data_IF_903053684362
#
_entry.id   IF_903053684362
#
_cell.length_a   1.000
_cell.length_b   1.000
_cell.length_c   1.000
_cell.angle_alpha   90.00
_cell.angle_beta   90.00
_cell.angle_gamma   90.00
#
_symmetry.space_group_name_H-M   'P 1'
#
loop_
_entity.id
_entity.type
_entity.pdbx_description
1 polymer ?
#
# COMPACT_ATOMS: atom_id res chain seq x y z
N UNK A 1 -20.41 5.72 0.75
CA UNK A 1 -19.99 7.10 1.25
C UNK A 1 -20.16 6.74 2.89
N UNK A 2 -19.56 7.77 3.76
CA UNK A 2 -19.37 7.54 5.17
C UNK A 2 -20.15 8.60 5.99
N UNK A 3 -21.37 7.94 6.09
CA UNK A 3 -22.95 9.02 7.25
C UNK A 3 -22.02 9.52 7.98
N UNK A 4 -22.24 10.59 8.41
CA UNK A 4 -22.19 11.14 10.21
C UNK A 4 -23.51 12.27 10.35
N UNK A 5 -23.88 11.69 11.95
CA UNK A 5 -24.65 12.57 12.32
C UNK A 5 -24.29 13.74 13.27
N UNK A 6 -24.56 14.95 13.06
CA UNK A 6 -24.61 16.16 14.55
C UNK A 6 -24.46 15.36 15.61
N UNK A 7 -24.05 15.81 16.65
CA UNK A 7 -24.38 15.56 17.55
C UNK A 7 -25.67 15.81 18.60
N UNK A 8 -26.23 17.07 17.85
CA UNK A 8 -27.91 17.22 18.31
C UNK A 8 -28.58 16.71 16.92
N UNK A 9 -27.84 15.40 16.13
CA UNK A 9 -29.21 14.52 15.50
C UNK A 9 -29.71 15.46 14.18
N UNK A 10 -29.78 16.68 14.02
CA UNK A 10 -30.23 17.81 12.88
C UNK A 10 -29.86 17.43 11.79
N UNK A 11 -28.62 17.20 12.02
CA UNK A 11 -27.62 17.94 10.22
C UNK A 11 -26.97 16.22 10.19
N UNK A 12 -26.98 15.54 8.86
CA UNK A 12 -26.23 14.66 7.98
C UNK A 12 -25.00 15.57 7.33
N UNK A 13 -23.88 14.73 6.92
CA UNK A 13 -23.19 14.71 6.31
C UNK A 13 -22.58 13.51 6.01
N UNK A 14 -21.79 13.48 4.50
CA UNK A 14 -21.72 12.49 3.63
C UNK A 14 -20.79 12.53 2.89
N UNK A 15 -19.98 11.23 2.50
CA UNK A 15 -18.68 11.58 1.42
C UNK A 15 -19.95 10.67 -0.31
N UNK A 16 -19.59 11.48 -1.29
CA UNK A 16 -20.00 10.75 -2.92
C UNK A 16 -19.07 11.10 -3.17
N UNK A 17 -18.67 10.00 -4.67
CA UNK A 17 -18.32 10.41 -5.60
C UNK A 17 -18.52 9.42 -7.06
N UNK A 18 -18.55 9.60 -8.14
CA UNK A 18 -19.04 9.09 -8.98
C UNK A 18 -17.49 8.91 -10.00
N UNK A 19 -18.25 7.75 -11.09
CA UNK A 19 -17.18 7.53 -12.38
C UNK A 19 -16.80 8.61 -13.20
N UNK A 20 -15.56 8.58 -13.67
CA UNK A 20 -14.58 7.61 -13.68
C UNK A 20 -13.48 7.43 -12.00
N UNK A 21 -13.87 8.91 -11.09
CA UNK A 21 -12.77 9.06 -10.15
C UNK A 21 -13.11 7.51 -9.25
N UNK A 22 -12.10 7.20 -8.36
CA UNK A 22 -11.43 7.05 -7.59
C UNK A 22 -11.89 7.90 -6.15
N UNK A 23 -11.90 8.00 -4.99
CA UNK A 23 -12.49 8.75 -3.99
C UNK A 23 -11.15 9.04 -3.68
N UNK A 24 -10.03 9.01 -4.35
CA UNK A 24 -8.11 9.77 -3.78
C UNK A 24 -8.46 10.74 -5.02
N UNK A 25 -8.98 10.56 -6.19
CA UNK A 25 -8.83 11.48 -7.16
C UNK A 25 -9.77 12.98 -7.06
N UNK A 26 -10.97 12.72 -6.49
CA UNK A 26 -12.20 13.40 -5.95
C UNK A 26 -13.29 13.17 -5.50
N UNK A 27 -13.31 13.46 -4.30
CA UNK A 27 -14.87 13.36 -3.67
C UNK A 27 -15.48 14.39 -3.34
N UNK A 28 -16.84 14.41 -2.97
CA UNK A 28 -17.81 15.46 -2.57
C UNK A 28 -18.38 15.62 -1.27
N UNK A 29 -17.76 16.31 -0.43
CA UNK A 29 -18.52 16.05 0.75
C UNK A 29 -19.52 16.94 1.11
N UNK A 30 -21.13 16.26 1.06
CA UNK A 30 -22.40 16.62 1.75
C UNK A 30 -22.57 16.75 2.36
N UNK A 31 -23.73 17.76 3.30
CA UNK A 31 -24.57 18.43 4.40
C UNK A 31 -26.12 18.07 4.53
N UNK A 32 -26.68 17.67 4.90
CA UNK A 32 -27.72 18.31 4.65
C UNK A 32 -28.80 18.21 6.28
N UNK A 33 -30.11 19.00 6.33
CA UNK A 33 -30.91 18.70 7.19
C UNK A 33 -31.54 17.42 7.43
N UNK A 34 -32.05 17.37 8.69
CA UNK A 34 -32.61 16.25 9.28
C UNK A 34 -34.04 16.51 9.87
N UNK A 35 -35.37 16.39 8.68
CA UNK A 35 -36.34 17.04 9.19
C UNK A 35 -37.03 15.93 10.55
N UNK A 36 -38.21 16.47 11.09
CA UNK A 36 -38.66 15.68 12.08
C UNK A 36 -39.12 14.39 11.78
N UNK A 37 -39.24 13.86 10.55
CA UNK A 37 -39.93 12.74 9.72
C UNK A 37 -38.75 12.18 9.58
N UNK A 38 -37.45 12.49 9.91
CA UNK A 38 -36.47 11.57 9.23
C UNK A 38 -36.08 12.00 8.13
N UNK A 39 -36.76 12.99 6.91
CA UNK A 39 -36.48 13.16 5.90
C UNK A 39 -35.35 13.94 5.82
N UNK A 40 -34.45 14.30 4.74
CA UNK A 40 -33.35 14.54 4.83
C UNK A 40 -33.47 15.70 3.34
N UNK A 41 -33.23 17.23 4.18
CA UNK A 41 -33.69 18.35 3.43
C UNK A 41 -32.50 18.67 3.37
N UNK A 42 -32.57 20.03 2.56
CA UNK A 42 -31.23 21.22 2.26
C UNK A 42 -30.39 20.82 1.81
N UNK A 43 -30.23 20.17 1.02
CA UNK A 43 -29.14 19.10 0.84
C UNK A 43 -28.00 20.13 -0.20
N UNK A 44 -26.61 19.84 0.43
CA UNK A 44 -25.64 21.07 -0.42
C UNK A 44 -24.40 20.56 -0.43
N UNK A 45 -23.43 20.38 -1.39
CA UNK A 45 -22.10 20.26 -1.53
C UNK A 45 -21.22 21.47 -0.34
N UNK A 46 -20.63 20.61 0.35
CA UNK A 46 -19.56 21.80 1.04
C UNK A 46 -18.60 22.03 0.96
N UNK A 47 -17.93 20.96 0.24
CA UNK A 47 -16.23 21.12 0.08
C UNK A 47 -16.64 19.27 -1.06
N UNK A 48 -14.84 20.12 -1.81
CA UNK A 48 -14.93 18.61 -2.21
C UNK A 48 -15.46 18.89 -3.95
N UNK A 49 -14.32 18.08 -4.97
CA UNK A 49 -14.65 18.22 -6.32
C UNK A 49 -13.88 17.09 -7.19
N UNK A 50 -13.72 16.97 -8.67
CA UNK A 50 -13.24 16.02 -8.93
C UNK A 50 -12.17 15.80 -8.96
N UNK A 51 -11.08 16.65 -8.83
CA UNK A 51 -9.78 17.12 -8.39
C UNK A 51 -9.67 17.18 -6.79
N UNK A 52 -9.90 17.29 -5.70
CA UNK A 52 -10.43 16.86 -4.50
C UNK A 52 -10.66 15.91 -3.60
N UNK A 53 -10.26 15.24 -3.04
CA UNK A 53 -10.28 14.45 -2.40
C UNK A 53 -10.41 14.80 -1.04
N UNK A 54 -12.04 14.08 -0.47
CA UNK A 54 -12.33 14.28 0.93
C UNK A 54 -12.46 13.01 1.76
N UNK A 55 -11.45 13.35 2.92
CA UNK A 55 -11.57 11.65 3.57
C UNK A 55 -12.22 12.66 4.83
N UNK A 56 -12.75 11.15 5.62
CA UNK A 56 -13.23 11.10 7.28
C UNK A 56 -13.76 12.33 7.51
N UNK A 57 -15.56 12.66 6.80
CA UNK A 57 -16.27 13.79 7.93
C UNK A 57 -16.20 13.95 9.52
N UNK A 58 -15.96 14.10 10.11
CA UNK A 58 -16.98 14.14 11.51
C UNK A 58 -17.26 15.29 12.38
N UNK A 59 -18.30 14.84 12.94
CA UNK A 59 -18.87 16.46 13.90
C UNK A 59 -17.88 16.57 15.20
N UNK A 60 -17.43 17.23 15.43
CA UNK A 60 -17.44 17.70 16.54
C UNK A 60 -18.28 17.83 17.96
N UNK A 61 -17.46 17.36 19.64
CA UNK A 61 -18.78 17.47 20.14
C UNK A 61 -19.75 19.00 20.53
N UNK A 62 -18.72 19.86 20.16
CA UNK A 62 -19.96 21.37 19.64
C UNK A 62 -20.54 21.44 18.75
N UNK A 63 -20.38 20.50 17.47
CA UNK A 63 -21.17 20.35 15.86
C UNK A 63 -20.71 21.55 15.22
N UNK A 64 -19.43 21.28 14.92
CA UNK A 64 -18.62 21.55 14.20
C UNK A 64 -18.03 20.47 13.37
N UNK A 65 -18.07 21.27 12.12
CA UNK A 65 -17.77 19.63 10.84
C UNK A 65 -16.65 19.79 10.86
N UNK A 66 -15.57 19.06 10.49
CA UNK A 66 -14.38 18.73 10.34
C UNK A 66 -14.46 17.51 9.31
N UNK A 67 -13.11 17.95 8.37
CA UNK A 67 -12.96 16.42 7.32
C UNK A 67 -11.66 16.85 7.42
N UNK A 68 -10.92 15.79 6.86
CA UNK A 68 -9.57 15.65 5.89
C UNK A 68 -9.47 16.17 4.33
N UNK A 69 -8.98 16.92 3.82
CA UNK A 69 -9.06 17.78 2.23
C UNK A 69 -8.01 18.05 1.55
N UNK A 70 -7.04 16.88 0.91
CA UNK A 70 -6.14 17.16 0.11
C UNK A 70 -5.72 18.59 -1.22
N UNK A 71 -6.71 19.42 -0.85
CA UNK A 71 -7.08 20.70 -1.67
C UNK A 71 -5.91 21.42 -1.97
N UNK A 72 -4.61 21.33 -0.68
CA UNK A 72 -3.55 21.81 -0.65
C UNK A 72 -2.09 21.12 -1.24
N UNK A 73 -2.54 19.92 -1.95
CA UNK A 73 -1.51 19.42 -2.39
C UNK A 73 -1.26 17.73 -1.16
N UNK A 74 -1.52 18.20 0.23
CA UNK A 74 -1.72 17.24 1.00
C UNK A 74 -2.92 16.84 1.34
N UNK A 75 -3.45 15.58 2.44
CA UNK A 75 -4.59 15.52 3.02
C UNK A 75 -4.10 16.26 4.56
N UNK A 76 -4.96 17.47 4.82
CA UNK A 76 -4.94 17.95 6.07
C UNK A 76 -6.30 18.28 6.65
N UNK A 77 -6.48 18.04 7.84
CA UNK A 77 -7.77 18.49 8.79
C UNK A 77 -8.19 19.75 8.46
N UNK A 78 -9.42 20.06 8.03
CA UNK A 78 -9.99 21.22 8.03
C UNK A 78 -11.24 21.36 8.74
N UNK A 79 -11.69 22.12 8.86
CA UNK A 79 -13.36 22.30 9.46
C UNK A 79 -14.33 22.90 8.62
N UNK A 80 -15.31 23.41 8.77
CA UNK A 80 -16.46 24.04 8.28
C UNK A 80 -16.68 25.30 9.35
N UNK A 81 -16.92 26.63 8.61
CA UNK A 81 -17.46 27.28 9.60
C UNK A 81 -18.83 27.84 9.52
N UNK A 82 -19.57 28.52 10.44
CA UNK A 82 -21.07 28.89 10.73
C UNK A 82 -21.29 29.39 9.41
N UNK A 83 -20.35 30.06 8.43
CA UNK A 83 -21.11 30.68 7.07
C UNK A 83 -20.53 29.36 5.60
N UNK A 84 -20.49 28.06 6.28
CA UNK A 84 -19.66 27.33 5.13
C UNK A 84 -18.88 27.46 4.42
N UNK A 85 -17.75 28.19 4.74
CA UNK A 85 -16.20 28.25 4.78
C UNK A 85 -15.71 27.32 4.95
N UNK A 86 -14.75 27.20 4.18
CA UNK A 86 -13.56 25.76 4.72
C UNK A 86 -12.24 26.73 5.59
N UNK A 87 -11.56 26.15 6.27
CA UNK A 87 -10.66 26.40 6.75
C UNK A 87 -9.43 25.21 7.08
N UNK A 88 -8.61 25.47 6.72
CA UNK A 88 -7.67 25.15 7.21
C UNK A 88 -6.93 24.80 8.96
N UNK A 89 -7.48 23.64 9.48
CA UNK A 89 -7.24 23.25 11.07
C UNK A 89 -5.74 23.38 10.88
N UNK A 90 -4.91 22.88 10.71
CA UNK A 90 -3.10 22.57 10.75
C UNK A 90 -2.43 22.38 9.10
N UNK A 91 -2.07 23.23 8.57
CA UNK A 91 -1.69 23.05 7.38
C UNK A 91 0.25 22.74 7.64
N UNK A 92 0.17 21.37 6.51
CA UNK A 92 1.22 20.18 6.92
C UNK A 92 1.85 19.55 5.28
N UNK A 93 3.22 19.47 5.19
CA UNK A 93 3.55 18.41 4.62
C UNK A 93 3.34 17.31 4.44
N UNK A 94 1.84 16.73 5.05
CA UNK A 94 2.29 15.31 5.62
C UNK A 94 1.09 14.79 5.67
N UNK A 95 0.30 13.08 5.54
CA UNK A 95 -1.35 12.87 5.02
C UNK A 95 -1.62 12.76 6.37
N UNK A 96 -2.84 13.17 6.29
CA UNK A 96 -3.38 13.15 7.70
C UNK A 96 -5.05 12.23 6.92
N UNK A 97 -4.78 12.17 5.76
CA UNK A 97 -5.96 11.11 5.04
C UNK A 97 -5.32 9.50 4.61
N UNK A 98 -6.06 8.57 3.98
CA UNK A 98 -5.82 7.84 3.58
C UNK A 98 -6.93 7.14 1.82
N UNK A 99 -5.79 6.33 0.78
CA UNK A 99 -6.89 6.10 -0.37
C UNK A 99 -7.81 5.54 0.85
N UNK A 100 -9.35 5.82 0.18
CA UNK A 100 -10.47 5.45 0.92
C UNK A 100 -11.06 3.90 -0.23
N UNK A 101 -9.72 3.00 -0.02
CA UNK A 101 -10.11 1.96 -0.51
C UNK A 101 -11.91 0.86 0.33
N UNK A 102 -11.76 1.15 1.09
CA UNK A 102 -12.78 0.57 2.19
C UNK A 102 -13.63 1.74 3.07
N UNK A 103 -14.62 1.41 3.80
CA UNK A 103 -15.62 2.11 4.87
C UNK A 103 -15.17 2.05 6.14
N UNK A 104 -15.09 3.43 6.51
CA UNK A 104 -15.24 3.37 8.45
C UNK A 104 -13.05 3.33 8.53
N UNK A 105 -12.53 3.25 7.48
CA UNK A 105 -11.14 4.02 8.19
C UNK A 105 -11.13 5.38 8.65
N UNK A 106 -10.12 5.72 9.53
CA UNK A 106 -10.14 6.54 10.21
C UNK A 106 -8.57 7.32 11.13
N UNK A 107 -8.17 8.58 10.99
CA UNK A 107 -6.74 9.17 10.95
C UNK A 107 -7.15 10.06 12.39
N UNK A 108 -8.06 10.60 12.46
CA UNK A 108 -8.44 11.40 14.06
C UNK A 108 -9.70 11.02 14.92
N UNK A 109 -9.98 11.67 15.98
CA UNK A 109 -10.98 11.76 16.47
C UNK A 109 -10.71 12.65 17.65
N UNK A 110 -12.40 13.31 18.02
CA UNK A 110 -11.98 14.49 19.20
C UNK A 110 -12.11 13.52 20.71
N UNK A 111 -11.38 13.95 21.13
CA UNK A 111 -11.20 13.89 22.78
C UNK A 111 -12.39 14.98 23.50
N UNK A 112 -11.92 16.03 22.72
CA UNK A 112 -13.14 17.33 23.41
C UNK A 112 -13.65 18.23 22.06
N UNK A 113 -14.17 18.86 22.16
CA UNK A 113 -14.28 20.07 21.14
C UNK A 113 -13.14 21.38 20.90
N UNK A 114 -11.92 20.93 21.90
CA UNK A 114 -10.72 21.53 21.89
C UNK A 114 -9.79 20.70 21.49
N UNK A 115 -9.80 19.56 21.37
CA UNK A 115 -9.04 18.55 21.28
C UNK A 115 -8.81 17.42 20.07
N UNK A 116 -8.30 17.50 19.49
CA UNK A 116 -8.38 16.47 18.04
C UNK A 116 -7.38 15.42 18.49
N UNK A 117 -6.96 14.06 18.71
CA UNK A 117 -6.02 13.09 18.98
C UNK A 117 -6.52 12.68 17.19
N UNK A 118 -4.72 12.44 16.49
CA UNK A 118 -4.83 12.23 15.17
C UNK A 118 -3.47 11.31 15.29
N UNK A 119 -3.90 10.90 13.92
CA UNK A 119 -2.41 9.88 13.20
C UNK A 119 -2.08 10.89 11.57
N UNK A 120 -0.59 11.29 11.31
CA UNK A 120 -0.52 11.36 9.85
C UNK A 120 0.93 10.94 9.71
N UNK A 121 1.23 10.90 8.42
CA UNK A 121 2.31 9.90 7.86
C UNK A 121 3.44 11.23 7.05
N UNK A 122 4.52 11.24 7.80
CA UNK A 122 5.46 12.00 7.17
C UNK A 122 6.72 11.11 6.39
N UNK A 123 6.88 11.23 5.17
CA UNK A 123 8.29 10.53 4.42
C UNK A 123 7.47 8.93 4.80
N UNK A 124 6.14 8.85 4.17
CA UNK A 124 6.07 7.08 5.04
C UNK A 124 5.64 6.78 6.00
N UNK A 125 6.02 7.43 7.22
CA UNK A 125 5.83 6.77 8.64
C UNK A 125 4.80 7.51 9.28
N UNK A 126 3.86 6.79 9.94
CA UNK A 126 2.80 7.36 11.02
C UNK A 126 3.19 7.64 12.25
N UNK A 127 2.81 9.09 12.67
CA UNK A 127 2.93 9.21 13.62
C UNK A 127 1.62 9.68 14.44
N UNK A 128 1.35 9.96 15.73
CA UNK A 128 0.59 10.12 16.59
C UNK A 128 1.11 11.88 16.66
N UNK A 129 -0.40 12.56 17.39
CA UNK A 129 -0.18 13.89 17.70
C UNK A 129 -1.68 14.32 17.99
N UNK A 130 -1.13 15.48 18.76
CA UNK A 130 -3.13 16.14 18.94
C UNK A 130 -2.78 17.51 18.87
N UNK A 131 -4.10 17.79 18.11
CA UNK A 131 -4.13 19.55 17.35
C UNK A 131 -5.35 20.21 18.80
N UNK A 132 -4.56 21.11 19.01
CA UNK A 132 -5.43 22.21 19.68
C UNK A 132 -6.57 22.64 18.49
N UNK A 133 -7.59 22.51 18.86
CA UNK A 133 -8.71 22.99 17.95
C UNK A 133 -8.63 25.02 17.55
N UNK A 134 -8.08 25.45 18.76
CA UNK A 134 -8.25 27.22 18.94
C UNK A 134 -7.14 27.87 18.41
N UNK A 135 -6.15 27.56 18.96
CA UNK A 135 -4.94 27.72 18.52
C UNK A 135 -3.83 27.26 17.12
N UNK A 136 -4.95 25.90 16.53
CA UNK A 136 -4.27 25.09 15.32
C UNK A 136 -3.03 24.95 15.52
N UNK A 137 -2.49 24.43 16.94
CA UNK A 137 -1.37 24.03 16.83
C UNK A 137 -1.37 21.78 16.55
N UNK A 138 -0.42 21.43 16.43
CA UNK A 138 0.09 20.30 16.51
C UNK A 138 1.05 19.69 17.89
N UNK A 139 0.96 18.81 18.58
CA UNK A 139 1.81 18.25 19.43
C UNK A 139 1.81 17.06 18.53
N UNK A 140 3.48 16.97 18.80
CA UNK A 140 3.78 15.27 18.54
C UNK A 140 3.46 14.40 19.76
N UNK A 141 3.58 13.41 19.61
CA UNK A 141 2.93 12.46 20.80
C UNK A 141 4.45 11.15 20.57
N UNK A 142 5.42 11.26 20.78
CA UNK A 142 6.26 10.15 20.61
C UNK A 142 5.92 8.49 21.19
N UNK A 143 5.87 8.10 20.44
CA UNK A 143 5.55 6.38 20.58
C UNK A 143 6.49 5.96 19.64
N UNK A 144 6.57 4.42 19.58
CA UNK A 144 7.69 2.94 19.33
C UNK A 144 7.08 2.80 18.03
N UNK A 145 5.84 3.47 17.66
CA UNK A 145 4.66 2.70 15.88
C UNK A 145 5.07 3.69 15.04
N UNK A 146 5.49 3.02 14.03
CA UNK A 146 5.62 3.46 12.73
C UNK A 146 4.44 3.05 11.79
N UNK A 147 3.74 2.36 12.21
CA UNK A 147 1.84 2.57 11.47
C UNK A 147 0.87 2.67 12.57
N UNK A 148 0.09 3.62 12.50
CA UNK A 148 -0.88 4.10 13.07
C UNK A 148 -1.91 4.19 12.26
N UNK A 149 -3.55 3.75 12.85
CA UNK A 149 -4.99 3.47 12.28
C UNK A 149 -5.72 3.56 13.10
N UNK A 150 -7.29 3.86 12.50
CA UNK A 150 -8.60 3.52 13.63
C UNK A 150 -8.48 4.40 14.86
N UNK A 151 -8.03 5.30 14.44
CA UNK A 151 -7.72 6.38 16.04
C UNK A 151 -9.30 6.42 16.20
N UNK A 152 -9.33 6.00 18.02
CA UNK A 152 -10.82 6.61 18.31
C UNK A 152 -10.26 7.62 20.11
N UNK A 153 -11.00 8.66 20.27
CA UNK A 153 -10.81 9.03 21.71
C UNK A 153 -11.93 9.57 22.40
N UNK A 154 -11.74 9.61 23.74
CA UNK A 154 -12.76 9.89 24.25
C UNK A 154 -12.33 11.05 25.44
N UNK A 155 -12.91 11.63 26.79
CA UNK A 155 -12.17 12.39 27.70
C UNK A 155 -11.10 11.86 28.17
N UNK A 156 -10.05 12.24 28.02
CA UNK A 156 -8.67 11.68 28.44
C UNK A 156 -8.14 10.42 27.76
N UNK A 157 -8.56 10.22 27.24
CA UNK A 157 -7.99 8.87 26.72
C UNK A 157 -8.17 8.15 24.96
N UNK A 158 -7.10 7.65 24.07
CA UNK A 158 -7.37 7.31 23.10
C UNK A 158 -6.97 5.99 23.00
N UNK A 159 -7.86 5.52 21.56
CA UNK A 159 -7.93 3.83 21.35
C UNK A 159 -7.29 4.03 20.30
N UNK A 160 -5.79 2.98 19.45
CA UNK A 160 -5.85 2.85 18.69
C UNK A 160 -5.09 1.82 17.73
N UNK A 161 -5.28 1.43 16.40
CA UNK A 161 -4.25 0.24 16.07
C UNK A 161 -3.24 0.44 15.79
N UNK A 162 -1.68 0.11 16.08
CA UNK A 162 -0.71 0.50 15.98
C UNK A 162 0.41 -0.47 16.06
N UNK A 163 1.46 -0.47 14.73
CA UNK A 163 2.79 -1.29 15.00
C UNK A 163 4.14 -1.00 14.73
N UNK A 164 5.05 -1.37 15.55
CA UNK A 164 6.51 -1.16 14.83
C UNK A 164 7.01 -2.06 14.14
N UNK A 165 8.63 -1.45 13.91
CA UNK A 165 9.28 -2.38 13.37
C UNK A 165 9.59 -3.34 13.99
N UNK A 166 9.62 -3.89 15.03
CA UNK A 166 9.64 -4.72 16.10
C UNK A 166 8.66 -5.61 16.73
N UNK A 167 7.58 -5.11 16.53
CA UNK A 167 5.95 -5.31 17.26
C UNK A 167 5.23 -5.74 16.64
N UNK A 168 4.43 -6.99 16.94
CA UNK A 168 2.87 -6.96 15.66
C UNK A 168 2.22 -6.20 16.04
N UNK A 169 1.03 -5.67 14.53
CA UNK A 169 -0.05 -4.77 15.31
C UNK A 169 -0.58 -5.38 16.69
N UNK A 170 -1.30 -3.99 17.27
CA UNK A 170 -1.72 -4.03 18.47
C UNK A 170 -2.78 -3.35 18.41
N UNK A 171 -4.21 -3.22 19.33
CA UNK A 171 -4.92 -2.22 20.04
C UNK A 171 -4.29 -1.92 21.06
N UNK A 172 -4.06 -0.21 21.23
CA UNK A 172 -3.30 0.36 22.03
C UNK A 172 -4.37 1.42 22.65
N UNK A 173 -4.63 1.18 24.24
CA UNK A 173 -4.96 2.07 24.93
C UNK A 173 -4.14 3.26 24.95
N UNK A 174 -4.06 4.85 25.16
CA UNK A 174 -2.80 5.61 25.67
C UNK A 174 -4.12 6.47 26.63
N UNK A 175 -3.71 6.81 27.89
CA UNK A 175 -3.97 7.85 28.85
C UNK A 175 -3.18 9.19 27.91
N UNK A 176 -4.33 10.58 27.62
CA UNK A 176 -3.62 11.28 27.10
C UNK A 176 -3.14 12.17 27.82
N UNK A 177 -3.13 12.85 29.14
CA UNK A 177 -2.28 13.02 30.62
C UNK A 177 -1.10 12.58 30.40
N UNK A 178 -1.05 11.34 31.07
CA UNK A 178 0.57 10.46 31.06
C UNK A 178 1.13 10.15 30.21
N UNK A 179 0.18 9.78 28.89
CA UNK A 179 1.28 9.62 27.53
C UNK A 179 1.40 8.48 28.16
N UNK A 180 0.95 7.43 28.55
CA UNK A 180 1.08 5.88 29.14
C UNK A 180 0.22 5.56 28.39
N UNK A 181 1.07 4.36 27.62
CA UNK A 181 0.12 3.54 26.46
C UNK A 181 -0.15 1.78 27.21
N UNK A 182 -1.23 1.17 27.05
CA UNK A 182 -1.75 -0.13 27.37
C UNK A 182 -2.20 -0.99 26.50
N UNK A 183 -1.46 -2.07 25.80
CA UNK A 183 -1.29 -2.64 25.13
C UNK A 183 -2.81 -3.56 25.40
N UNK A 184 -4.22 -3.71 24.55
CA UNK A 184 -4.89 -4.08 24.95
C UNK A 184 -5.47 -5.91 24.32
N UNK A 185 -4.88 -5.67 22.83
CA UNK A 185 -4.95 -7.00 22.36
C UNK A 185 -3.69 -6.70 21.32
N UNK A 186 -3.30 -7.76 20.85
CA UNK A 186 -2.19 -8.36 19.92
C UNK A 186 -2.67 -9.00 18.87
N UNK A 187 -2.41 -8.57 17.92
CA UNK A 187 -2.39 -9.88 16.62
C UNK A 187 -1.92 -11.03 16.67
N UNK A 188 -0.70 -11.16 17.24
CA UNK A 188 -0.26 -12.43 17.47
C UNK A 188 0.73 -12.19 18.58
N UNK A 189 0.83 -13.29 19.25
CA UNK A 189 1.65 -13.93 20.17
C UNK A 189 2.80 -14.04 20.05
N UNK A 190 3.58 -14.31 18.69
CA UNK A 190 4.95 -14.89 18.49
C UNK A 190 5.83 -13.41 18.75
N UNK A 191 6.89 -14.02 19.08
CA UNK A 191 8.06 -13.10 19.55
C UNK A 191 9.52 -14.13 18.83
N UNK A 192 9.66 -13.11 18.64
CA UNK A 192 11.32 -12.58 17.22
C UNK A 192 12.61 -12.38 18.15
N UNK A 193 13.19 -12.98 18.30
CA UNK A 193 14.39 -12.53 18.63
C UNK A 193 14.89 -11.04 17.83
N UNK A 194 15.12 -10.00 18.49
CA UNK A 194 15.54 -8.53 17.91
C UNK A 194 16.55 -8.75 16.82
N UNK A 195 18.14 -10.32 17.21
CA UNK A 195 18.76 -10.76 16.83
C UNK A 195 18.28 -11.03 15.23
N UNK A 196 17.39 -11.28 14.75
CA UNK A 196 16.70 -11.73 13.45
C UNK A 196 16.08 -10.41 12.57
N UNK A 197 15.48 -9.70 13.56
CA UNK A 197 15.07 -8.45 13.09
C UNK A 197 15.67 -7.53 12.01
N UNK A 198 15.77 -6.83 11.00
CA UNK A 198 15.68 -5.73 9.95
C UNK A 198 15.11 -5.00 10.31
N UNK A 199 15.62 -3.47 10.55
CA UNK A 199 14.32 -2.50 10.52
C UNK A 199 14.36 -1.87 9.22
N UNK A 200 13.43 -1.02 8.90
CA UNK A 200 13.27 -0.73 7.58
C UNK A 200 14.63 0.66 7.66
N UNK A 201 15.23 0.94 6.49
CA UNK A 201 15.56 2.05 6.68
C UNK A 201 14.66 3.12 5.25
N UNK A 202 14.31 4.03 5.65
CA UNK A 202 13.94 5.18 4.61
C UNK A 202 14.95 5.43 3.68
N UNK A 203 14.29 5.19 2.45
CA UNK A 203 15.45 5.64 1.53
C UNK A 203 15.06 6.15 0.31
N UNK A 204 15.34 7.32 -0.58
CA UNK A 204 15.08 8.03 -1.58
C UNK A 204 16.01 7.67 -2.78
N UNK A 205 15.79 7.99 -3.78
CA UNK A 205 16.58 7.33 -5.17
C UNK A 205 16.14 8.16 -6.47
N UNK A 206 17.10 8.34 -7.02
CA UNK A 206 16.96 8.96 -8.15
C UNK A 206 16.08 7.80 -9.48
N UNK A 207 14.65 8.42 -9.77
CA UNK A 207 14.40 7.92 -11.09
C UNK A 207 14.44 9.02 -12.53
N UNK A 208 13.22 8.35 -12.89
CA UNK A 208 13.07 8.89 -14.70
C UNK A 208 12.50 10.67 -14.90
N UNK A 209 13.42 11.31 -15.63
CA UNK A 209 12.47 12.78 -15.72
C UNK A 209 13.30 13.91 -14.67
N UNK A 210 14.28 13.06 -13.46
CA UNK A 210 15.39 13.76 -12.45
C UNK A 210 13.92 14.20 -11.56
N UNK A 211 13.16 12.78 -11.33
CA UNK A 211 12.75 12.74 -10.11
C UNK A 211 13.05 11.83 -9.25
N UNK A 212 12.35 12.20 -7.84
CA UNK A 212 12.88 11.02 -6.55
C UNK A 212 11.58 10.20 -6.75
N UNK A 213 11.92 8.91 -6.32
CA UNK A 213 11.16 7.85 -5.87
C UNK A 213 11.49 7.30 -4.21
N UNK A 214 10.53 6.57 -3.24
CA UNK A 214 11.06 6.50 -2.29
C UNK A 214 10.97 5.41 -1.96
N UNK A 215 11.16 4.56 -0.82
CA UNK A 215 11.11 2.76 -0.48
C UNK A 215 11.88 2.41 1.11
N UNK A 216 11.55 1.58 1.25
CA UNK A 216 12.47 0.99 2.47
C UNK A 216 13.48 -0.07 2.61
N UNK A 217 14.32 -0.14 2.62
CA UNK A 217 15.26 -0.88 2.57
C UNK A 217 15.71 -1.49 4.03
N UNK A 218 15.41 -2.90 3.93
CA UNK A 218 15.88 -4.18 5.11
C UNK A 218 17.31 -4.53 4.64
N UNK A 219 18.66 -4.11 4.94
CA UNK A 219 19.18 -5.13 4.82
C UNK A 219 19.44 -6.67 5.79
N UNK A 220 20.12 -7.49 5.15
CA UNK A 220 20.26 -8.81 5.86
C UNK A 220 20.57 -8.76 6.89
N UNK A 221 20.05 -9.50 7.95
CA UNK A 221 19.88 -9.66 9.39
C UNK A 221 19.98 -11.07 10.09
N UNK A 222 20.72 -11.18 10.29
CA UNK A 222 20.69 -12.80 11.33
C UNK A 222 21.65 -12.50 12.64
N UNK A 223 21.29 -13.16 13.45
CA UNK A 223 22.25 -13.11 14.83
C UNK A 223 23.75 -14.39 15.04
N UNK A 224 23.39 -15.13 14.12
CA UNK A 224 23.80 -16.74 14.29
C UNK A 224 24.74 -16.52 13.03
N UNK A 225 24.29 -15.86 11.57
CA UNK A 225 25.15 -15.68 10.45
C UNK A 225 25.45 -14.29 10.39
N UNK A 226 26.28 -14.51 9.36
CA UNK A 226 26.99 -12.88 8.72
C UNK A 226 27.80 -13.55 7.21
N UNK A 227 27.57 -12.79 6.68
CA UNK A 227 27.63 -12.84 5.19
C UNK A 227 29.34 -12.61 4.85
N UNK A 228 29.57 -13.89 4.06
CA UNK A 228 30.92 -13.75 3.73
C UNK A 228 32.31 -12.69 3.49
N UNK A 229 33.50 -12.62 3.69
CA UNK A 229 33.85 -12.07 3.38
C UNK A 229 34.03 -11.44 1.50
N UNK A 230 33.44 -10.26 1.10
CA UNK A 230 33.49 -10.43 -0.31
C UNK A 230 32.51 -10.37 -1.27
N UNK A 231 31.40 -11.18 -0.37
CA UNK A 231 30.35 -11.44 -1.05
C UNK A 231 28.99 -10.30 -0.49
N UNK A 232 28.14 -9.77 -1.33
CA UNK A 232 27.31 -9.26 -1.09
C UNK A 232 25.91 -9.70 -1.73
N UNK A 233 25.07 -9.23 -0.48
CA UNK A 233 23.81 -10.22 -0.42
C UNK A 233 22.85 -10.00 -1.83
N UNK A 234 22.03 -11.07 -1.70
CA UNK A 234 20.53 -11.00 -3.03
C UNK A 234 20.09 -9.75 -2.69
N UNK A 235 18.98 -9.25 -3.59
CA UNK A 235 17.76 -8.08 -3.22
C UNK A 235 16.56 -8.86 -4.04
N UNK A 236 16.10 -9.02 -2.93
CA UNK A 236 14.28 -9.11 -3.39
C UNK A 236 13.58 -7.58 -3.40
N UNK A 237 13.74 -6.87 -4.73
CA UNK A 237 12.12 -6.01 -4.77
C UNK A 237 11.30 -6.26 -4.52
N UNK A 238 10.29 -5.90 -3.84
CA UNK A 238 8.82 -6.01 -3.41
C UNK A 238 7.87 -4.39 -3.75
N UNK A 239 7.29 -4.82 -5.22
CA UNK A 239 5.95 -4.06 -5.46
C UNK A 239 4.66 -4.50 -4.70
N UNK A 240 4.48 -3.57 -4.12
CA UNK A 240 3.00 -3.35 -3.70
C UNK A 240 1.99 -3.20 -4.07
N UNK A 241 0.80 -3.34 -3.94
CA UNK A 241 -0.64 -3.87 -4.66
C UNK A 241 -1.49 -2.13 -4.48
N UNK A 242 -2.24 -1.86 -4.86
CA UNK A 242 -3.11 -0.60 -4.90
C UNK A 242 -3.77 -0.47 -6.41
N UNK A 243 -3.05 0.58 -7.42
CA UNK A 243 -1.53 0.63 -6.95
C UNK A 243 -1.59 2.09 -6.10
N UNK A 244 -2.44 3.12 -6.14
CA UNK A 244 -2.87 3.88 -4.93
C UNK A 244 -2.50 3.60 -3.66
N UNK A 245 -1.52 2.68 -3.29
CA UNK A 245 -1.69 2.80 -1.65
C UNK A 245 0.28 2.88 -1.06
N UNK A 246 0.59 2.45 -0.07
CA UNK A 246 1.94 2.57 -0.09
C UNK A 246 2.42 1.19 0.87
N UNK A 247 4.12 0.81 0.76
CA UNK A 247 4.71 0.30 2.13
C UNK A 247 4.21 0.53 3.98
N UNK A 248 4.81 -0.04 4.11
CA UNK A 248 4.38 0.24 5.55
C UNK A 248 6.12 0.08 6.43
N UNK A 249 6.26 0.64 7.69
CA UNK A 249 7.49 0.39 8.64
C UNK A 249 7.45 -0.93 9.72
N UNK A 250 5.91 -0.98 9.85
CA UNK A 250 5.61 -2.25 10.80
C UNK A 250 6.11 -3.54 10.46
N UNK A 251 6.65 -4.36 11.12
CA UNK A 251 6.88 -5.47 11.63
C UNK A 251 6.22 -6.38 10.73
N UNK A 252 6.80 -6.68 9.12
CA UNK A 252 6.28 -7.20 8.57
C UNK A 252 7.17 -9.14 8.47
N UNK A 253 6.65 -9.98 8.91
CA UNK A 253 6.80 -11.45 9.16
C UNK A 253 7.30 -11.85 7.77
N UNK A 254 6.81 -11.38 6.68
CA UNK A 254 7.23 -12.25 5.26
C UNK A 254 8.61 -11.62 4.89
N UNK A 255 9.01 -9.60 5.12
CA UNK A 255 10.04 -9.52 4.96
C UNK A 255 11.13 -9.71 5.54
N UNK A 256 10.58 -10.23 6.74
CA UNK A 256 11.70 -10.75 8.03
C UNK A 256 11.81 -12.63 7.97
N UNK A 257 11.11 -12.75 7.15
CA UNK A 257 11.67 -14.40 6.58
C UNK A 257 12.65 -14.25 5.29
N UNK A 258 12.68 -13.30 4.43
CA UNK A 258 13.84 -13.26 3.58
C UNK A 258 15.67 -12.46 3.94
N UNK A 259 14.68 -11.78 5.55
CA UNK A 259 16.22 -10.91 6.05
C UNK A 259 17.14 -11.71 6.73
N UNK A 260 16.16 -12.51 7.44
CA UNK A 260 16.60 -13.38 8.58
C UNK A 260 17.20 -14.67 7.31
N UNK A 261 17.30 -14.61 6.08
CA UNK A 261 17.90 -15.62 5.02
C UNK A 261 18.90 -15.26 4.64
N UNK A 262 18.94 -14.13 4.73
CA UNK A 262 20.74 -12.92 4.04
C UNK A 262 20.48 -12.98 2.69
N UNK A 263 18.83 -12.28 2.50
CA UNK A 263 18.33 -11.63 1.25
C UNK A 263 17.90 -10.46 1.76
N UNK A 264 18.85 -9.43 0.76
CA UNK A 264 18.07 -7.96 1.18
C UNK A 264 16.72 -7.97 0.79
N UNK A 265 16.21 -6.80 0.86
CA UNK A 265 14.55 -6.54 0.67
C UNK A 265 14.71 -4.94 0.52
N UNK A 266 13.97 -4.35 -1.20
CA UNK A 266 13.67 -3.16 -1.09
C UNK A 266 11.79 -2.78 -1.04
N UNK A 267 11.78 -2.40 0.14
CA UNK A 267 10.15 -2.53 -0.16
C UNK A 267 9.57 -1.04 -1.08
N UNK A 268 8.77 -1.08 -2.16
CA UNK A 268 8.99 -0.15 -3.10
C UNK A 268 7.87 1.38 -3.10
N UNK A 269 8.19 2.17 -2.50
CA UNK A 269 7.27 3.13 -2.71
C UNK A 269 7.24 4.18 -4.34
N UNK A 270 6.76 3.40 -5.38
CA UNK A 270 6.83 3.57 -6.63
C UNK A 270 6.13 5.56 -6.85
N UNK A 271 5.88 5.99 -7.83
CA UNK A 271 5.43 7.34 -8.35
C UNK A 271 3.99 6.53 -8.88
N UNK A 272 2.80 6.71 -7.58
CA UNK A 272 1.62 6.52 -7.42
C UNK A 272 1.35 6.18 -6.05
N UNK A 273 2.50 6.03 -5.55
CA UNK A 273 2.05 5.83 -3.41
C UNK A 273 1.33 6.80 -2.96
N UNK A 274 0.69 6.44 -1.86
CA UNK A 274 0.24 7.60 -0.34
C UNK A 274 1.51 7.82 0.22
N UNK A 275 1.45 9.04 1.09
CA UNK A 275 2.05 8.97 1.98
C UNK A 275 3.40 10.31 1.97
N UNK A 276 3.33 10.94 0.64
CA UNK A 276 4.32 11.46 -0.28
C UNK A 276 3.25 12.95 -0.61
N UNK A 277 2.13 13.18 -0.68
CA UNK A 277 1.51 14.23 -1.17
C UNK A 277 0.83 13.85 -2.45
N UNK A 278 -0.56 14.61 -3.09
CA UNK A 278 -1.46 14.52 -4.00
C UNK A 278 -0.10 14.51 -5.39
N UNK A 279 0.80 15.21 -5.31
CA UNK A 279 1.83 15.47 -7.11
C UNK A 279 2.71 14.36 -6.78
N UNK A 280 2.77 13.66 -5.77
CA UNK A 280 3.68 11.94 -5.78
C UNK A 280 2.38 11.14 -6.48
N UNK A 281 1.84 10.89 -5.87
CA UNK A 281 0.22 10.20 -6.17
C UNK A 281 -0.17 10.01 -7.54
N UNK A 282 -0.24 11.22 -8.17
CA UNK A 282 -0.92 11.30 -9.27
C UNK A 282 0.54 11.28 -10.48
N UNK A 283 1.47 10.88 -9.99
CA UNK A 283 2.75 10.61 -11.07
C UNK A 283 2.67 9.25 -11.81
N UNK A 284 1.61 8.05 -11.51
CA UNK A 284 0.85 7.61 -11.50
C UNK A 284 0.20 7.63 -12.87
N UNK A 285 -0.53 8.70 -12.56
CA UNK A 285 -2.18 9.12 -13.63
C UNK A 285 -1.33 9.10 -14.98
N UNK A 286 -2.33 7.84 -16.39
CA UNK A 286 -0.95 7.55 -17.58
C UNK A 286 -0.19 7.18 -17.84
N UNK A 287 0.18 6.66 -16.52
CA UNK A 287 1.99 5.84 -16.22
C UNK A 287 2.36 5.08 -16.00
N UNK A 288 0.92 3.79 -15.57
CA UNK A 288 0.61 2.77 -15.02
C UNK A 288 1.43 1.90 -16.12
N UNK A 289 2.20 0.75 -15.13
CA UNK A 289 2.96 -0.18 -16.51
C UNK A 289 4.33 0.56 -16.74
N UNK A 290 4.99 2.07 -16.25
CA UNK A 290 5.65 2.38 -16.27
C UNK A 290 6.50 2.94 -15.10
N UNK A 291 6.14 4.10 -14.99
CA UNK A 291 6.60 4.81 -13.40
C UNK A 291 7.00 3.80 -12.42
N UNK A 292 5.93 3.11 -11.84
CA UNK A 292 5.80 1.83 -10.99
C UNK A 292 7.06 1.01 -11.17
N UNK A 293 7.39 0.37 -12.65
CA UNK A 293 8.43 -0.25 -13.28
C UNK A 293 9.54 0.66 -13.10
N UNK A 294 10.05 1.55 -13.97
CA UNK A 294 11.13 2.17 -13.61
C UNK A 294 11.49 2.13 -12.37
N UNK A 295 10.72 2.89 -11.45
CA UNK A 295 10.93 2.96 -9.75
C UNK A 295 11.50 1.67 -9.23
N UNK A 296 10.89 0.52 -9.16
CA UNK A 296 11.16 -0.82 -8.84
C UNK A 296 12.55 -0.95 -9.89
N UNK A 297 12.89 -0.86 -10.88
CA UNK A 297 14.03 -1.64 -11.35
C UNK A 297 15.20 0.00 -11.30
N UNK A 298 14.82 0.95 -10.80
CA UNK A 298 16.02 2.26 -10.07
C UNK A 298 16.07 1.98 -9.31
N UNK A 299 15.53 1.57 -8.10
CA UNK A 299 15.83 1.35 -6.40
C UNK A 299 16.56 0.38 -6.36
N UNK A 300 16.20 -0.78 -7.17
CA UNK A 300 17.57 -1.74 -7.42
C UNK A 300 18.57 -1.74 -7.78
N UNK A 301 18.99 -0.54 -8.87
CA UNK A 301 20.16 -0.16 -9.66
C UNK A 301 21.15 0.41 -8.87
N UNK A 302 20.36 1.10 -7.89
CA UNK A 302 20.64 2.19 -6.86
C UNK A 302 21.68 1.84 -5.64
N UNK A 303 21.01 0.55 -5.05
CA UNK A 303 21.23 -0.21 -3.95
C UNK A 303 22.60 -1.20 -4.51
N UNK A 304 22.38 -1.61 -6.06
CA UNK A 304 23.54 -2.24 -6.05
C UNK A 304 24.68 -1.24 -6.82
N UNK A 305 24.67 -0.15 -7.25
CA UNK A 305 25.67 1.33 -7.24
C UNK A 305 26.42 1.54 -5.94
N UNK A 306 25.60 1.75 -4.91
CA UNK A 306 25.88 1.65 -3.53
C UNK A 306 27.15 0.52 -3.65
N UNK A 307 26.79 -0.78 -4.26
CA UNK A 307 27.78 -1.48 -3.31
C UNK A 307 26.93 -2.61 -2.19
N UNK A 308 25.61 -2.19 -1.85
CA UNK A 308 24.74 -2.82 -0.51
C UNK A 308 24.41 -4.58 -1.12
N UNK A 309 24.09 -4.47 -2.63
CA UNK A 309 23.67 -5.26 -2.94
C UNK A 309 24.28 -6.35 -4.20
N UNK A 310 24.23 -7.39 -4.61
CA UNK A 310 24.65 -8.08 -5.49
C UNK A 310 23.43 -8.08 -6.52
N UNK A 311 24.10 -7.31 -8.07
CA UNK A 311 23.82 -6.98 -9.42
C UNK A 311 23.24 -8.02 -9.98
N UNK A 312 23.78 -9.12 -10.25
CA UNK A 312 23.48 -10.40 -10.67
C UNK A 312 22.30 -10.89 -9.94
N UNK A 313 22.17 -11.06 -8.94
CA UNK A 313 21.18 -11.81 -8.11
C UNK A 313 19.93 -10.19 -7.77
N UNK A 314 19.17 -10.00 -8.57
CA UNK A 314 18.25 -8.86 -8.26
C UNK A 314 17.07 -9.98 -8.48
N UNK A 315 16.06 -9.56 -7.75
CA UNK A 315 14.43 -10.50 -8.04
C UNK A 315 13.79 -9.31 -7.69
N UNK A 316 12.57 -9.90 -8.20
CA UNK A 316 11.60 -8.87 -8.00
C UNK A 316 10.15 -9.72 -7.54
N UNK A 317 9.10 -9.40 -6.85
CA UNK A 317 7.99 -9.96 -6.20
C UNK A 317 7.10 -9.09 -6.39
N UNK A 318 5.39 -9.15 -6.43
CA UNK A 318 4.71 -8.22 -6.21
C UNK A 318 2.85 -8.92 -6.21
N UNK A 319 2.30 -8.43 -5.59
CA UNK A 319 0.63 -9.39 -5.77
C UNK A 319 -0.47 -7.89 -6.33
N UNK A 320 -1.11 -8.79 -6.76
CA UNK A 320 -2.04 -7.60 -7.60
C UNK A 320 -1.66 -6.76 -8.45
N UNK A 321 -1.99 -5.24 -8.18
CA UNK A 321 -0.95 -4.24 -9.11
C UNK A 321 0.57 -4.25 -8.71
N UNK A 322 0.86 -4.99 -8.00
CA UNK A 322 2.35 -5.08 -7.82
C UNK A 322 3.02 -6.31 -8.62
N UNK A 323 1.84 -7.28 -8.93
CA UNK A 323 2.17 -8.30 -9.07
C UNK A 323 2.02 -8.17 -11.19
N UNK A 324 0.85 -6.99 -11.39
CA UNK A 324 1.57 -6.70 -12.77
C UNK A 324 2.55 -5.68 -12.97
N UNK A 325 3.34 -4.67 -11.79
CA UNK A 325 4.33 -4.23 -12.28
C UNK A 325 5.42 -5.19 -12.34
N UNK A 326 5.53 -5.92 -11.45
CA UNK A 326 6.60 -7.44 -11.78
C UNK A 326 6.63 -8.01 -12.91
N UNK A 327 5.73 -8.40 -13.60
CA UNK A 327 5.58 -9.00 -15.11
C UNK A 327 6.29 -7.96 -15.79
N UNK A 328 5.72 -7.03 -15.70
CA UNK A 328 6.18 -5.39 -16.61
C UNK A 328 7.49 -5.43 -16.07
N UNK A 329 8.33 -5.26 -15.31
CA UNK A 329 9.48 -4.86 -15.24
C UNK A 329 10.46 -6.48 -15.27
N UNK A 330 9.67 -7.53 -15.58
CA UNK A 330 10.67 -8.79 -16.24
C UNK A 330 9.95 -8.60 -17.65
N UNK A 331 9.16 -8.22 -18.41
CA UNK A 331 8.73 -8.11 -19.97
C UNK A 331 9.62 -6.72 -20.82
N UNK A 332 9.85 -5.70 -19.68
CA UNK A 332 10.14 -4.43 -20.59
C UNK A 332 11.16 -4.29 -20.03
N UNK A 333 11.97 -4.57 -19.12
CA UNK A 333 13.35 -3.86 -18.18
C UNK A 333 14.11 -5.52 -18.55
N UNK A 334 15.30 -5.15 -18.52
CA UNK A 334 16.13 -6.32 -18.10
C UNK A 334 17.29 -5.71 -16.87
N UNK A 335 16.51 -5.47 -15.23
CA UNK A 335 16.70 -5.20 -14.23
C UNK A 335 17.38 -6.75 -13.47
N UNK A 336 16.06 -7.58 -13.29
CA UNK A 336 15.88 -8.82 -12.81
C UNK A 336 16.07 -9.79 -13.02
N UNK A 337 16.70 -11.18 -12.26
CA UNK A 337 17.19 -12.26 -12.81
C UNK A 337 16.56 -13.72 -12.15
N UNK A 338 15.28 -12.89 -12.10
CA UNK A 338 14.15 -13.88 -11.42
C UNK A 338 12.97 -13.26 -10.90
N UNK A 339 11.73 -13.54 -10.54
CA UNK A 339 10.48 -13.27 -10.05
C UNK A 339 9.65 -13.85 -9.60
N UNK A 340 8.71 -13.41 -8.78
CA UNK A 340 7.20 -14.05 -8.33
C UNK A 340 6.19 -13.12 -8.59
N UNK A 341 5.43 -14.03 -9.24
CA UNK A 341 3.94 -13.48 -9.58
C UNK A 341 3.15 -13.52 -8.44
N UNK A 342 2.28 -12.88 -7.78
CA UNK A 342 1.14 -13.35 -6.77
C UNK A 342 -0.05 -12.83 -7.83
N UNK A 343 -1.10 -13.56 -8.13
CA UNK A 343 -2.07 -12.98 -8.56
C UNK A 343 -2.24 -11.74 -8.79
N UNK A 344 -1.16 -11.33 -10.21
CA UNK A 344 -1.07 -10.44 -10.97
C UNK A 344 -1.56 -10.03 -12.12
N UNK A 345 -2.03 -9.00 -12.66
CA UNK A 345 -2.98 -8.78 -13.83
C UNK A 345 -1.35 -8.46 -15.25
N UNK A 346 -1.86 -9.65 -16.07
CA UNK A 346 -1.00 -9.79 -17.50
C UNK A 346 -1.50 -9.02 -18.31
N UNK A 347 -3.02 -9.04 -18.82
CA UNK A 347 -3.80 -8.76 -19.74
C UNK A 347 -4.39 -7.72 -19.09
N UNK A 348 -4.71 -6.28 -19.28
CA UNK A 348 -5.11 -5.12 -19.20
C UNK A 348 -6.27 -4.86 -19.50
N UNK A 349 -6.63 -5.55 -20.90
CA UNK A 349 -7.95 -5.20 -21.38
C UNK A 349 -8.99 -6.51 -20.95
N UNK A 350 -8.19 -7.56 -20.78
CA UNK A 350 -8.75 -7.83 -19.61
C UNK A 350 -9.60 -8.00 -18.16
N UNK A 351 -8.69 -7.58 -18.19
CA UNK A 351 -8.87 -6.83 -16.58
C UNK A 351 -10.40 -5.61 -16.77
N UNK A 352 -10.07 -4.79 -17.70
CA UNK A 352 -11.33 -3.80 -18.00
C UNK A 352 -12.27 -4.30 -18.29
N UNK A 353 -12.48 -5.30 -18.82
CA UNK A 353 -14.06 -6.22 -19.22
C UNK A 353 -14.12 -6.78 -18.17
N UNK A 354 -13.64 -7.31 -17.00
CA UNK A 354 -13.99 -8.44 -16.04
C UNK A 354 -14.17 -7.89 -14.44
N UNK A 355 -13.87 -6.62 -14.13
CA UNK A 355 -13.28 -6.31 -12.69
C UNK A 355 -14.33 -5.70 -12.04
N UNK A 356 -14.28 -5.64 -10.72
CA UNK A 356 -16.02 -5.32 -10.03
C UNK A 356 -15.44 -3.94 -10.00
N UNK A 357 -17.09 -3.19 -10.12
CA UNK A 357 -18.18 -1.93 -9.74
C UNK A 357 -16.90 -0.43 -9.75
N UNK A 358 -16.49 -0.89 -8.24
CA UNK A 358 -15.62 0.04 -7.59
C UNK A 358 -13.91 0.55 -8.63
N UNK A 359 -13.74 -0.57 -9.14
CA UNK A 359 -12.24 -0.29 -9.71
C UNK A 359 -12.38 -0.45 -11.26
N UNK A 360 -13.49 -0.52 -11.85
CA UNK A 360 -14.50 -0.51 -13.40
C UNK A 360 -14.10 0.38 -14.16
N UNK A 361 -13.71 1.97 -13.47
CA UNK A 361 -13.30 3.12 -14.35
C UNK A 361 -11.51 3.23 -13.63
N UNK A 362 -10.92 2.74 -13.08
CA UNK A 362 -9.75 3.34 -12.28
C UNK A 362 -8.76 2.87 -13.31
N UNK A 363 -8.57 2.31 -14.47
CA UNK A 363 -7.72 2.39 -15.65
C UNK A 363 -7.74 3.47 -16.53
N UNK A 364 -9.01 3.99 -16.07
CA UNK A 364 -8.88 5.71 -17.35
C UNK A 364 -8.31 6.68 -16.76
N UNK A 365 -7.69 6.83 -15.65
CA UNK A 365 -7.03 7.60 -15.18
C UNK A 365 -5.29 7.09 -15.11
N UNK A 366 -5.22 5.67 -14.86
CA UNK A 366 -3.68 5.49 -14.64
C UNK A 366 -3.02 4.73 -15.63
N UNK A 367 -4.30 4.40 -16.73
CA UNK A 367 -3.51 4.15 -18.66
C UNK A 367 -4.55 5.12 -19.06
N UNK A 368 -5.73 5.51 -19.46
CA UNK A 368 -6.35 6.05 -20.25
C UNK A 368 -7.49 5.73 -20.71
N UNK A 369 -8.47 6.28 -21.42
CA UNK A 369 -9.96 5.45 -21.47
C UNK A 369 -10.12 4.70 -22.35
N UNK A 370 -11.37 3.88 -21.65
CA UNK A 370 -11.51 2.36 -22.90
C UNK A 370 -12.76 2.76 -23.35
N UNK A 371 -12.66 2.15 -24.58
CA UNK A 371 -12.05 1.67 -25.53
C UNK A 371 -11.06 2.27 -26.48
N UNK A 372 -11.36 4.17 -26.23
CA UNK A 372 -10.97 4.88 -26.92
C UNK A 372 -8.85 5.01 -26.89
N UNK A 373 -8.38 4.09 -25.94
CA UNK A 373 -6.96 4.18 -25.63
C UNK A 373 -6.63 2.94 -25.62
N UNK A 374 -7.54 1.66 -26.21
CA UNK A 374 -7.13 0.84 -26.18
C UNK A 374 -5.61 0.08 -26.97
N UNK A 375 -5.38 1.28 -27.87
CA UNK A 375 -3.61 1.02 -27.83
C UNK A 375 -2.85 0.26 -26.70
N UNK A 376 -3.18 1.74 -25.36
CA UNK A 376 -2.69 1.75 -24.43
C UNK A 376 -2.63 0.54 -23.36
N UNK A 377 -3.56 -0.20 -23.51
CA UNK A 377 -3.96 -1.80 -22.61
C UNK A 377 -2.99 -2.40 -23.50
N UNK A 378 -2.87 -2.96 -24.67
CA UNK A 378 -2.65 -3.82 -25.66
C UNK A 378 -1.11 -3.31 -25.32
N UNK A 379 -0.53 -2.63 -25.23
CA UNK A 379 1.40 -1.49 -25.29
C UNK A 379 1.59 -2.42 -24.12
N UNK A 380 0.70 -1.95 -22.77
CA UNK A 380 1.61 -1.72 -21.42
C UNK A 380 1.04 -3.45 -21.04
N UNK A 381 0.46 -4.24 -21.91
CA UNK A 381 -0.11 -6.16 -21.23
C UNK A 381 1.09 -6.80 -21.52
N UNK A 382 1.88 -7.45 -20.14
CA UNK A 382 2.55 -8.04 -20.58
C UNK A 382 2.89 -9.55 -21.05
N UNK A 383 0.76 -9.91 -21.19
CA UNK A 383 1.13 -11.10 -22.24
C UNK A 383 1.46 -10.96 -23.30
N UNK A 384 1.47 -9.64 -24.09
CA UNK A 384 1.11 -9.34 -25.86
C UNK A 384 2.70 -9.57 -26.10
N UNK A 385 3.36 -9.13 -25.02
CA UNK A 385 4.93 -9.16 -24.94
C UNK A 385 5.77 -10.63 -24.23
N UNK A 386 5.08 -11.39 -23.67
CA UNK A 386 5.43 -12.75 -23.03
C UNK A 386 7.04 -12.99 -23.84
N UNK A 387 7.21 -12.98 -25.20
CA UNK A 387 8.44 -13.41 -26.05
C UNK A 387 9.32 -13.01 -25.15
N UNK A 388 9.15 -11.33 -24.61
CA UNK A 388 10.39 -10.62 -24.19
C UNK A 388 11.16 -11.14 -22.80
N UNK A 389 10.24 -11.97 -22.09
CA UNK A 389 10.30 -12.46 -20.50
C UNK A 389 11.30 -13.69 -21.12
N UNK A 390 12.89 -13.59 -20.69
CA UNK A 390 13.83 -14.48 -19.94
C UNK A 390 14.20 -14.89 -19.52
N UNK A 391 13.86 -14.62 -18.09
CA UNK A 391 14.05 -14.68 -16.80
C UNK A 391 13.16 -15.97 -16.19
N UNK A 392 14.20 -16.67 -15.29
CA UNK A 392 12.80 -17.50 -14.77
C UNK A 392 11.43 -16.76 -13.42
N UNK A 393 10.43 -17.77 -14.06
CA UNK A 393 9.29 -16.84 -13.01
C UNK A 393 8.85 -18.02 -12.25
N UNK A 394 7.90 -17.50 -10.73
CA UNK A 394 7.08 -18.68 -10.05
C UNK A 394 5.34 -17.66 -10.02
N UNK A 395 4.65 -18.40 -10.72
CA UNK A 395 3.52 -17.63 -10.12
C UNK A 395 2.17 -18.42 -9.01
N UNK A 396 2.05 -17.53 -8.20
CA UNK A 396 0.80 -17.75 -7.48
C UNK A 396 -0.28 -17.26 -7.40
N UNK A 397 -1.41 -18.68 -7.52
CA UNK A 397 -2.98 -17.80 -7.57
C UNK A 397 -3.84 -18.77 -7.06
N UNK A 398 -4.64 -18.04 -6.34
CA UNK A 398 -6.25 -17.79 -5.89
C UNK A 398 -7.01 -18.52 -7.01
N UNK A 399 -7.21 -19.87 -6.44
CA UNK A 399 -8.61 -20.29 -7.93
C UNK A 399 -9.96 -19.12 -7.85
N UNK A 400 -10.22 -19.39 -7.14
CA UNK A 400 -11.79 -18.41 -6.76
C UNK A 400 -11.12 -16.49 -6.53
N UNK A 401 -10.34 -16.51 -7.06
CA UNK A 401 -9.72 -14.99 -7.38
C UNK A 401 -11.14 -14.21 -8.44
N UNK A 402 -11.59 -13.29 -8.34
CA UNK A 402 -12.34 -12.56 -8.78
C UNK A 402 -12.17 -10.72 -9.34
N UNK A 403 -10.98 -10.81 -8.83
CA UNK A 403 -10.42 -9.31 -9.30
C UNK A 403 -9.21 -9.75 -10.31
N UNK A 404 -8.67 -10.64 -9.85
CA UNK A 404 -7.51 -10.81 -11.21
C UNK A 404 -7.54 -12.42 -11.43
N UNK A 405 -8.19 -12.97 -12.51
CA UNK A 405 -9.23 -14.15 -12.55
C UNK A 405 -7.73 -15.39 -12.85
N UNK A 406 -7.77 -16.53 -12.89
CA UNK A 406 -6.63 -17.59 -12.79
C UNK A 406 -5.94 -17.68 -14.31
N UNK A 407 -7.21 -17.67 -15.41
CA UNK A 407 -6.52 -17.02 -16.64
C UNK A 407 -5.31 -16.40 -16.59
N UNK A 408 -5.14 -14.97 -16.21
CA UNK A 408 -3.99 -14.09 -16.25
C UNK A 408 -2.69 -14.75 -16.04
N UNK A 409 -2.73 -15.24 -14.93
CA UNK A 409 -1.09 -16.60 -14.63
C UNK A 409 -1.12 -17.68 -15.56
N UNK A 410 -2.73 -18.31 -16.05
CA UNK A 410 -2.42 -19.66 -17.09
C UNK A 410 -1.83 -19.31 -17.67
N UNK A 411 -1.97 -17.97 -18.86
CA UNK A 411 -1.34 -17.80 -20.13
C UNK A 411 -0.13 -17.13 -20.04
N UNK A 412 0.37 -16.37 -18.78
CA UNK A 412 1.89 -16.08 -19.17
C UNK A 412 2.48 -17.42 -18.61
N UNK A 413 2.33 -18.84 -17.75
CA UNK A 413 2.79 -20.16 -17.49
C UNK A 413 2.85 -20.50 -19.13
N UNK A 414 1.77 -20.45 -19.90
CA UNK A 414 1.78 -21.06 -21.12
C UNK A 414 2.99 -20.68 -22.04
N UNK A 415 3.04 -19.65 -21.89
CA UNK A 415 3.97 -18.63 -22.89
C UNK A 415 5.22 -18.83 -22.06
N UNK A 416 5.59 -19.20 -20.88
CA UNK A 416 6.98 -19.69 -20.79
C UNK A 416 7.32 -20.68 -20.94
N UNK A 417 6.85 -22.12 -20.89
CA UNK A 417 6.66 -23.18 -21.09
C UNK A 417 6.78 -23.60 -22.81
N UNK A 418 6.03 -22.69 -23.18
CA UNK A 418 6.28 -22.78 -24.99
C UNK A 418 7.94 -22.12 -25.14
N UNK A 419 8.33 -20.80 -24.50
CA UNK A 419 9.87 -20.29 -24.68
C UNK A 419 10.21 -21.35 -23.98
N UNK A 420 10.14 -22.23 -22.75
CA UNK A 420 11.58 -23.01 -22.28
C UNK A 420 11.90 -22.21 -21.71
N UNK A 421 11.58 -21.41 -20.81
CA UNK A 421 12.06 -20.57 -19.60
C UNK A 421 11.50 -21.13 -18.54
N UNK A 422 12.42 -21.26 -17.42
CA UNK A 422 12.12 -21.48 -16.23
C UNK A 422 10.99 -20.94 -15.68
N UNK A 423 9.86 -22.22 -15.19
CA UNK A 423 8.63 -21.77 -15.01
C UNK A 423 7.86 -22.57 -14.15
N UNK A 424 7.51 -21.71 -12.27
CA UNK A 424 6.87 -22.77 -11.93
C UNK A 424 5.07 -22.00 -11.19
N UNK A 425 4.31 -22.68 -11.16
CA UNK A 425 3.12 -22.69 -10.93
C UNK A 425 2.16 -23.60 -9.60
N UNK A 426 1.92 -22.74 -8.70
CA UNK A 426 1.20 -22.93 -7.75
C UNK A 426 -0.18 -22.37 -7.38
N UNK A 427 -1.40 -23.33 -7.69
CA UNK A 427 -2.36 -23.02 -7.49
C UNK A 427 -2.98 -23.00 -6.06
N UNK A 428 -3.98 -22.09 -5.44
CA UNK A 428 -4.45 -22.77 -4.38
C UNK A 428 -6.12 -22.62 -4.26
N UNK A 429 -6.60 -23.70 -4.22
CA UNK A 429 -7.93 -23.71 -3.77
C UNK A 429 -8.21 -23.28 -2.56
N UNK A 430 -9.97 -22.82 -2.68
CA UNK A 430 -10.38 -21.87 -1.50
C UNK A 430 -10.16 -20.54 -1.50
N UNK A 431 -8.75 -19.88 -2.43
CA UNK A 431 -8.24 -18.84 -2.24
C UNK A 431 -8.69 -17.78 -3.27
N UNK A 432 -9.33 -16.93 -2.59
CA UNK A 432 -9.28 -15.83 -3.72
C UNK A 432 -8.25 -14.67 -4.10
N UNK A 433 -8.49 -13.56 -3.99
CA UNK A 433 -7.49 -12.33 -4.03
C UNK A 433 -7.12 -11.85 -2.99
N UNK A 434 -5.61 -12.27 -2.51
CA UNK A 434 -5.32 -12.83 -1.55
C UNK A 434 -4.91 -14.00 -0.41
N UNK A 435 -3.74 -14.69 -0.38
CA UNK A 435 -4.25 -15.61 0.46
C UNK A 435 -4.76 -15.57 2.15
N UNK A 436 -5.44 -16.26 2.63
CA UNK A 436 -5.89 -16.20 3.90
C UNK A 436 -5.80 -17.00 4.69
N UNK A 437 -5.45 -18.46 4.52
CA UNK A 437 -4.90 -20.01 5.25
C UNK A 437 -3.63 -19.63 5.52
N UNK A 438 -3.66 -20.06 6.81
CA UNK A 438 -2.11 -20.24 7.19
C UNK A 438 -1.15 -20.82 6.57
N UNK A 439 -1.71 -21.92 5.91
CA UNK A 439 -1.40 -23.09 5.09
C UNK A 439 -0.40 -21.95 3.78
N UNK A 440 -1.48 -22.02 3.17
CA UNK A 440 -1.17 -21.47 1.70
C UNK A 440 -0.39 -20.03 1.70
N UNK A 441 -0.25 -19.30 2.53
CA UNK A 441 0.81 -17.50 2.81
C UNK A 441 2.34 -18.99 3.00
N UNK A 442 1.88 -19.47 4.13
CA UNK A 442 3.32 -20.46 3.71
C UNK A 442 4.08 -21.38 2.88
N UNK A 443 2.93 -21.70 2.72
CA UNK A 443 3.18 -22.64 1.09
C UNK A 443 3.74 -21.58 0.00
N UNK A 444 3.13 -20.52 0.03
CA UNK A 444 3.71 -19.60 -1.20
C UNK A 444 4.88 -18.81 -0.96
N UNK A 445 5.61 -18.54 0.48
CA UNK A 445 6.62 -17.86 1.11
C UNK A 445 7.91 -19.06 0.78
N UNK A 446 7.22 -20.45 1.28
CA UNK A 446 8.46 -21.51 1.29
C UNK A 446 8.49 -21.58 -0.49
N UNK A 447 7.40 -22.03 -1.06
CA UNK A 447 7.55 -22.43 -2.94
C UNK A 447 8.46 -21.24 -3.26
N UNK A 448 8.37 -19.79 -3.42
CA UNK A 448 9.38 -18.69 -3.85
C UNK A 448 10.55 -19.40 -3.29
N UNK A 449 10.90 -19.03 -2.25
CA UNK A 449 12.59 -19.40 -1.31
C UNK A 449 12.90 -20.84 -1.99
N UNK A 450 12.31 -21.77 -2.06
CA UNK A 450 12.68 -22.96 -3.34
C UNK A 450 12.77 -22.52 -4.63
N UNK A 451 12.14 -22.04 -5.13
CA UNK A 451 12.19 -21.56 -6.59
C UNK A 451 13.23 -20.88 -6.80
N UNK A 452 13.93 -19.76 -6.07
CA UNK A 452 14.99 -18.99 -5.55
C UNK A 452 16.28 -20.21 -6.02
N UNK A 453 16.24 -20.83 -4.71
CA UNK A 453 17.33 -21.25 -4.06
C UNK A 453 17.88 -21.98 -5.36
N UNK A 454 16.74 -22.84 -6.24
CA UNK A 454 16.94 -23.18 -7.44
C UNK A 454 17.98 -23.07 -8.24
N UNK A 455 16.73 -21.69 -8.64
CA UNK A 455 17.38 -20.58 -9.83
C UNK A 455 19.21 -20.05 -9.39
N UNK A 456 19.57 -19.84 -8.26
CA UNK A 456 20.65 -19.40 -8.60
C UNK A 456 21.55 -20.20 -7.29
N UNK A 457 21.42 -21.36 -7.34
CA UNK A 457 22.16 -22.61 -7.02
C UNK A 457 22.44 -22.18 -5.77
N UNK A 458 21.55 -21.63 -4.58
CA UNK A 458 22.24 -21.60 -2.80
C UNK A 458 21.51 -22.95 -2.15
N UNK A 459 22.02 -23.38 -1.26
CA UNK A 459 21.71 -25.08 0.02
C UNK A 459 20.10 -23.86 0.70
N UNK A 460 19.05 -24.18 0.95
CA UNK A 460 18.19 -23.78 2.35
C UNK A 460 18.54 -24.81 3.27
N UNK A 461 18.98 -24.01 4.60
CA UNK A 461 18.80 -24.46 6.02
C UNK A 461 17.91 -24.81 6.15
N UNK A 462 16.97 -25.21 6.14
CA UNK A 462 16.06 -26.10 6.20
C UNK A 462 15.34 -26.63 4.84
N UNK A 463 14.71 -28.00 4.55
CA UNK A 463 13.91 -28.20 4.11
C UNK A 463 12.70 -28.00 3.81
N UNK A 464 12.28 -27.25 2.98
CA UNK A 464 10.91 -27.04 2.60
C UNK A 464 10.02 -27.72 1.26
N UNK A 465 8.90 -27.78 1.34
CA UNK A 465 8.20 -28.54 0.02
C UNK A 465 8.51 -27.85 -1.29
N UNK A 466 9.22 -28.90 -1.94
CA UNK A 466 9.64 -28.69 -3.58
C UNK A 466 8.04 -27.86 -4.22
N UNK A 467 8.18 -27.16 -5.05
CA UNK A 467 7.66 -27.14 -6.09
C UNK A 467 8.42 -27.39 -7.22
N UNK A 468 7.51 -28.19 -8.32
CA UNK A 468 7.71 -28.24 -9.58
C UNK A 468 8.17 -27.62 -10.27
N UNK A 469 9.08 -27.13 -11.06
CA UNK A 469 10.28 -25.92 -11.80
C UNK A 469 10.16 -26.78 -13.24
N UNK A 470 9.49 -26.05 -14.36
CA UNK A 470 9.84 -26.73 -15.32
C UNK A 470 10.48 -26.36 -16.05
N UNK A 471 11.14 -26.96 -17.26
CA UNK A 471 12.26 -25.75 -18.01
C UNK A 471 13.73 -25.42 -17.06
N UNK A 472 14.09 -26.33 -15.72
CA UNK A 472 15.24 -25.28 -15.04
C UNK A 472 16.57 -26.25 -15.57
#
# INVERSE_FOLDING_TARGET
SSPRLSPDAARLAWLQWNHPNMPWDGCELWIAEIAADGAIANKKCLAGAADESIFQPEWSPDGTLYFVSDRAGWWNIHRATPADAVECVCEMDAEFGVPQWVFGLSTYAFESADLIVCTFAEQGIWRLGTIDTRSRKLERIETPYAEISFVRASAGRAVFRAGSSREPFSIIQMDLATRETKVLQRASSFIIDSGYLSEPQAIEFPTENGLTAHGFFYPPKNRDFAAPVNEKPPLLVKSHGGPTSATIAALIPSIQYWTSRGVAVLDVNYGGSTGYGRAYRERLNGAWGIVDVDDCCNGAKFLAARGEVDVNRLMIDGGSAGGYTTLCALVFRDAFKAGASYYGVSDLEALEKDTHKFESRYSDSLIGPYPERRDLYFERSPINFAANLSCPVIFFQGLEDKVVPPNQAEMMVAALRQKRVPVAYVAFEGEQHGFRRAENIKRALDGELYFYARVFGFELAEAVEPVPIENL
#
